data_IF_040544739166
#
_entry.id   IF_040544739166
#
_cell.length_a   1.000
_cell.length_b   1.000
_cell.length_c   1.000
_cell.angle_alpha   90.00
_cell.angle_beta   90.00
_cell.angle_gamma   90.00
#
_symmetry.space_group_name_H-M   'P 1'
#
loop_
_entity.id
_entity.type
_entity.pdbx_description
1 polymer ?
#
# COMPACT_ATOMS: atom_id res chain seq x y z
N UNK A 1 -59.53 -41.77 -111.59
CA UNK A 1 -57.95 -41.54 -111.65
C UNK A 1 -57.03 -41.75 -110.22
N UNK A 2 -56.43 -42.04 -110.49
CA UNK A 2 -55.41 -42.24 -108.91
C UNK A 2 -54.42 -41.00 -109.06
N UNK A 3 -54.22 -40.78 -107.72
CA UNK A 3 -53.03 -40.33 -107.23
C UNK A 3 -52.72 -38.98 -106.73
N UNK A 4 -52.26 -38.02 -106.07
CA UNK A 4 -51.15 -38.39 -104.78
C UNK A 4 -51.57 -37.24 -103.76
N UNK A 5 -50.45 -38.02 -102.41
CA UNK A 5 -50.06 -37.30 -101.24
C UNK A 5 -50.43 -35.69 -101.14
N UNK A 6 -50.54 -35.18 -99.55
CA UNK A 6 -49.36 -35.90 -98.83
C UNK A 6 -49.76 -35.96 -96.94
N UNK A 7 -48.86 -36.60 -96.44
CA UNK A 7 -49.17 -36.93 -94.74
C UNK A 7 -48.59 -35.29 -94.05
N UNK A 8 -49.49 -34.51 -92.93
CA UNK A 8 -49.23 -34.16 -91.91
C UNK A 8 -49.39 -34.57 -90.78
N UNK A 9 -48.48 -34.86 -89.85
CA UNK A 9 -48.90 -36.01 -88.34
C UNK A 9 -47.98 -34.36 -87.98
N UNK A 10 -48.60 -33.71 -86.68
CA UNK A 10 -48.53 -32.80 -85.63
C UNK A 10 -48.75 -33.68 -84.39
N UNK A 11 -47.55 -33.36 -83.48
CA UNK A 11 -47.37 -34.10 -82.13
C UNK A 11 -48.70 -33.09 -80.86
N UNK A 12 -49.24 -34.24 -80.35
CA UNK A 12 -49.66 -33.88 -78.98
C UNK A 12 -48.65 -33.82 -78.15
N UNK A 13 -48.48 -32.76 -77.62
CA UNK A 13 -47.43 -32.68 -75.94
C UNK A 13 -48.53 -32.99 -74.87
N UNK A 14 -47.83 -33.90 -74.05
CA UNK A 14 -48.03 -34.05 -72.63
C UNK A 14 -47.60 -32.99 -71.80
N UNK A 15 -48.15 -32.00 -71.08
CA UNK A 15 -47.83 -31.05 -70.96
C UNK A 15 -47.49 -31.44 -69.41
N UNK A 16 -46.89 -32.01 -68.75
CA UNK A 16 -46.20 -32.63 -67.02
C UNK A 16 -46.17 -31.28 -66.37
N UNK A 17 -47.06 -30.50 -65.75
CA UNK A 17 -47.07 -29.49 -64.96
C UNK A 17 -46.37 -29.57 -63.71
N UNK A 18 -45.44 -29.35 -63.23
CA UNK A 18 -44.33 -29.80 -62.38
C UNK A 18 -44.41 -27.87 -61.32
N UNK A 19 -45.73 -28.82 -60.12
CA UNK A 19 -45.58 -27.16 -59.57
C UNK A 19 -44.58 -27.53 -58.13
N UNK A 20 -43.87 -26.16 -58.83
CA UNK A 20 -42.48 -25.70 -58.27
C UNK A 20 -42.74 -24.72 -57.18
N UNK A 21 -43.35 -25.26 -56.02
CA UNK A 21 -43.70 -24.59 -54.63
C UNK A 21 -42.04 -23.81 -54.58
N UNK A 22 -42.04 -22.46 -54.51
CA UNK A 22 -40.73 -22.14 -54.39
C UNK A 22 -40.78 -21.88 -53.21
N UNK A 23 -40.44 -22.39 -51.77
CA UNK A 23 -40.78 -22.00 -50.38
C UNK A 23 -39.51 -20.70 -50.62
N UNK A 24 -40.27 -19.87 -50.00
CA UNK A 24 -38.95 -18.81 -49.47
C UNK A 24 -38.81 -19.22 -47.86
N UNK A 25 -37.56 -19.74 -47.58
CA UNK A 25 -37.14 -20.23 -46.16
C UNK A 25 -36.66 -18.22 -46.12
N UNK A 26 -37.32 -17.39 -45.16
CA UNK A 26 -37.28 -16.27 -44.76
C UNK A 26 -35.81 -16.89 -43.99
N UNK A 27 -34.64 -16.20 -44.13
CA UNK A 27 -33.86 -16.57 -43.65
C UNK A 27 -33.44 -15.26 -42.75
N UNK A 28 -33.69 -15.44 -41.32
CA UNK A 28 -33.65 -13.96 -40.00
C UNK A 28 -32.35 -13.92 -40.07
N UNK A 29 -32.36 -12.47 -41.21
CA UNK A 29 -30.63 -12.06 -41.05
C UNK A 29 -30.65 -12.14 -39.09
N UNK A 30 -29.08 -13.35 -38.43
CA UNK A 30 -29.09 -12.73 -37.52
C UNK A 30 -28.34 -11.09 -37.26
N UNK A 31 -29.30 -10.42 -37.05
CA UNK A 31 -28.64 -8.77 -36.77
C UNK A 31 -27.21 -8.91 -36.79
N UNK A 32 -26.37 -8.52 -36.91
CA UNK A 32 -24.91 -7.94 -36.59
C UNK A 32 -24.46 -8.11 -35.55
N UNK A 33 -24.27 -9.21 -34.33
CA UNK A 33 -23.49 -9.05 -32.96
C UNK A 33 -22.37 -8.12 -33.15
N UNK A 34 -22.22 -7.53 -32.29
CA UNK A 34 -20.95 -6.43 -32.01
C UNK A 34 -19.85 -7.31 -31.57
N UNK A 35 -18.55 -6.83 -32.08
CA UNK A 35 -17.59 -7.52 -31.68
C UNK A 35 -16.12 -6.88 -31.23
N UNK A 36 -15.23 -7.46 -30.11
CA UNK A 36 -14.55 -6.40 -29.74
C UNK A 36 -13.78 -5.63 -31.05
N UNK A 37 -13.70 -6.06 -32.21
CA UNK A 37 -12.81 -5.14 -33.32
C UNK A 37 -14.07 -3.82 -33.61
N UNK A 38 -14.97 -3.84 -33.37
CA UNK A 38 -16.24 -2.81 -33.16
C UNK A 38 -16.28 -1.76 -32.34
N UNK A 39 -15.80 -2.45 -31.23
CA UNK A 39 -15.69 -1.34 -29.99
C UNK A 39 -14.64 -0.16 -29.72
N UNK A 40 -13.48 -0.69 -30.79
CA UNK A 40 -12.41 0.65 -30.84
C UNK A 40 -12.55 1.36 -31.53
N UNK A 41 -13.62 1.23 -32.82
CA UNK A 41 -13.64 1.97 -33.83
C UNK A 41 -14.23 3.74 -33.31
N UNK A 42 -15.28 3.37 -31.98
CA UNK A 42 -15.96 4.55 -30.92
C UNK A 42 -15.64 4.64 -29.97
N UNK A 43 -14.96 3.50 -29.31
CA UNK A 43 -14.32 4.05 -27.78
C UNK A 43 -12.47 4.09 -28.35
N UNK A 44 -11.66 5.05 -28.22
CA UNK A 44 -10.65 5.46 -28.30
C UNK A 44 -9.97 5.21 -27.23
N UNK A 45 -10.28 5.64 -26.04
CA UNK A 45 -10.01 5.78 -24.77
C UNK A 45 -9.48 4.59 -23.86
N UNK A 46 -10.61 3.99 -23.78
CA UNK A 46 -10.49 2.60 -22.94
C UNK A 46 -9.65 1.64 -23.65
N UNK A 47 -9.52 1.00 -25.05
CA UNK A 47 -8.08 0.74 -25.50
C UNK A 47 -6.90 1.13 -25.04
N UNK A 48 -6.42 2.28 -25.03
CA UNK A 48 -5.78 3.34 -24.97
C UNK A 48 -5.04 2.84 -23.41
N UNK A 49 -5.84 3.12 -22.41
CA UNK A 49 -5.61 2.95 -21.42
C UNK A 49 -5.34 1.16 -20.82
N UNK A 50 -6.13 -0.03 -21.69
CA UNK A 50 -5.99 -1.30 -21.52
C UNK A 50 -4.56 -1.44 -22.15
N UNK A 51 -4.03 -0.78 -23.10
CA UNK A 51 -2.38 -1.23 -24.00
C UNK A 51 -1.20 -0.53 -23.11
N UNK A 52 -2.03 0.57 -22.38
CA UNK A 52 -0.66 1.34 -21.15
C UNK A 52 -0.62 0.51 -20.28
N UNK A 53 -1.69 0.36 -19.55
CA UNK A 53 -1.86 0.09 -17.72
C UNK A 53 -2.69 -0.70 -17.43
N UNK A 54 -3.44 -1.65 -18.66
CA UNK A 54 -4.26 -2.71 -18.38
C UNK A 54 -4.03 -3.87 -17.60
N UNK A 55 -2.81 -4.13 -17.35
CA UNK A 55 -2.12 -5.54 -16.47
C UNK A 55 -3.09 -6.85 -16.93
N UNK A 56 -3.75 -7.92 -16.54
CA UNK A 56 -4.33 -8.66 -16.99
C UNK A 56 -5.09 -8.44 -17.85
N UNK A 57 -5.81 -7.67 -17.70
CA UNK A 57 -7.33 -6.95 -18.61
C UNK A 57 -6.60 -6.53 -20.01
N UNK A 58 -5.48 -6.64 -20.32
CA UNK A 58 -5.04 -6.82 -21.66
C UNK A 58 -5.06 -7.92 -22.12
N UNK A 59 -4.47 -8.72 -21.34
CA UNK A 59 -4.01 -10.48 -22.31
C UNK A 59 -5.39 -11.15 -21.83
N UNK A 60 -5.74 -11.67 -20.69
CA UNK A 60 -6.67 -11.88 -20.05
C UNK A 60 -8.35 -12.37 -20.18
N UNK A 61 -8.62 -11.14 -20.54
CA UNK A 61 -10.21 -10.47 -20.98
C UNK A 61 -10.58 -9.66 -22.21
N UNK A 62 -11.34 -9.52 -22.96
CA UNK A 62 -11.66 -8.80 -23.98
C UNK A 62 -12.78 -8.01 -23.30
N UNK A 63 -13.15 -6.44 -24.59
CA UNK A 63 -13.92 -5.91 -24.13
C UNK A 63 -15.24 -6.59 -23.98
N UNK A 64 -15.78 -7.64 -24.60
CA UNK A 64 -17.11 -8.38 -24.26
C UNK A 64 -17.00 -9.13 -22.97
N UNK A 65 -16.34 -9.40 -22.49
CA UNK A 65 -15.96 -10.29 -21.17
C UNK A 65 -16.47 -9.54 -20.42
N UNK A 66 -16.13 -8.03 -20.14
CA UNK A 66 -16.95 -7.22 -19.34
C UNK A 66 -17.99 -6.36 -20.12
N UNK A 67 -18.17 -6.22 -20.69
CA UNK A 67 -18.83 -5.51 -21.47
C UNK A 67 -20.41 -6.53 -22.39
N UNK A 68 -21.29 -6.90 -21.59
CA UNK A 68 -21.98 -7.96 -21.65
C UNK A 68 -23.47 -7.38 -22.56
N UNK A 69 -22.88 -6.53 -23.38
CA UNK A 69 -23.96 -5.60 -23.98
C UNK A 69 -23.83 -4.09 -24.69
N UNK A 70 -24.29 -3.20 -25.41
CA UNK A 70 -24.53 -2.40 -25.38
C UNK A 70 -25.52 -1.10 -25.17
N UNK A 71 -25.24 -0.02 -24.59
CA UNK A 71 -26.22 0.57 -24.64
C UNK A 71 -27.12 1.79 -25.69
N UNK A 72 -28.31 1.84 -25.67
CA UNK A 72 -29.12 2.27 -25.28
C UNK A 72 -30.15 0.35 -24.85
N UNK A 73 -30.30 -0.51 -25.69
CA UNK A 73 -30.57 -1.96 -25.52
C UNK A 73 -30.07 -2.31 -24.48
N UNK A 74 -28.98 -2.32 -23.97
CA UNK A 74 -28.67 -3.08 -22.54
C UNK A 74 -28.07 -1.94 -21.69
N UNK A 75 -28.41 -1.66 -20.75
CA UNK A 75 -27.56 -0.38 -20.13
C UNK A 75 -26.97 -1.46 -18.92
N UNK A 76 -27.19 -1.53 -17.79
CA UNK A 76 -26.20 -2.59 -16.91
C UNK A 76 -25.22 -3.56 -17.73
N UNK A 77 -24.53 -3.63 -18.39
CA UNK A 77 -23.59 -3.91 -19.11
C UNK A 77 -22.25 -4.52 -18.85
N UNK A 78 -21.83 -4.25 -17.39
CA UNK A 78 -20.90 -4.52 -16.45
C UNK A 78 -21.23 -5.70 -15.56
N UNK A 79 -20.51 -6.71 -15.38
CA UNK A 79 -20.46 -7.42 -13.87
C UNK A 79 -20.03 -6.99 -13.24
N UNK A 80 -20.35 -7.63 -11.66
CA UNK A 80 -19.90 -7.60 -10.76
C UNK A 80 -18.04 -8.39 -10.90
N UNK A 81 -17.38 -7.06 -10.03
CA UNK A 81 -15.93 -7.35 -9.89
C UNK A 81 -15.78 -8.63 -9.05
N UNK A 82 -16.50 -8.99 -8.13
CA UNK A 82 -16.25 -10.26 -7.61
C UNK A 82 -16.22 -11.87 -8.47
N UNK A 83 -17.36 -11.60 -9.64
CA UNK A 83 -17.69 -12.48 -10.46
C UNK A 83 -15.95 -13.61 -11.18
N UNK A 84 -15.33 -12.20 -11.40
CA UNK A 84 -13.58 -13.04 -11.84
C UNK A 84 -12.49 -12.27 -10.86
N UNK A 85 -12.68 -11.54 -9.82
CA UNK A 85 -11.78 -11.30 -8.70
C UNK A 85 -12.20 -11.91 -7.56
N UNK A 86 -10.98 -12.87 -7.46
CA UNK A 86 -11.82 -13.54 -6.01
C UNK A 86 -10.36 -14.37 -5.24
N UNK A 87 -10.63 -15.08 -4.08
CA UNK A 87 -9.69 -15.58 -3.64
C UNK A 87 -8.39 -14.91 -2.37
N UNK A 88 -8.99 -13.76 -1.88
CA UNK A 88 -8.16 -13.29 -1.29
C UNK A 88 -9.07 -12.35 0.12
N UNK A 89 -8.91 -11.59 0.91
CA UNK A 89 -9.65 -10.73 1.78
C UNK A 89 -9.99 -9.27 0.91
N UNK A 90 -9.09 -8.81 0.08
CA UNK A 90 -9.32 -7.94 -0.46
C UNK A 90 -10.59 -7.76 -1.47
N UNK A 91 -10.41 -9.44 -2.28
CA UNK A 91 -11.40 -9.11 -3.10
C UNK A 91 -13.07 -9.06 -2.89
N UNK A 92 -13.08 -9.58 -2.00
CA UNK A 92 -14.67 -9.49 -0.74
C UNK A 92 -14.86 -8.08 0.06
N UNK A 93 -14.42 -6.95 -0.52
CA UNK A 93 -13.99 -5.65 -0.50
C UNK A 93 -15.40 -5.25 -1.32
N UNK A 94 -16.69 -4.57 -0.64
CA UNK A 94 -17.55 -3.31 -1.33
C UNK A 94 -16.98 -2.25 -2.48
N UNK A 95 -17.66 -1.81 -2.72
CA UNK A 95 -16.51 -0.99 -4.14
C UNK A 95 -15.82 -0.33 -4.43
N UNK A 96 -15.18 -1.61 -5.34
CA UNK A 96 -13.76 -1.33 -5.83
C UNK A 96 -13.09 0.01 -6.58
N UNK A 97 -14.70 0.53 -6.88
CA UNK A 97 -14.12 1.69 -7.69
C UNK A 97 -13.42 3.18 -6.57
N UNK A 98 -13.72 3.26 -5.34
CA UNK A 98 -13.28 3.61 -4.51
C UNK A 98 -11.73 3.93 -4.26
N UNK A 99 -10.79 3.06 -4.85
CA UNK A 99 -9.74 2.84 -5.40
C UNK A 99 -9.39 2.60 -6.55
N UNK A 100 -10.02 1.35 -7.73
CA UNK A 100 -9.50 1.15 -8.79
C UNK A 100 -10.48 2.40 -9.49
N UNK A 101 -10.22 3.46 -9.92
CA UNK A 101 -11.07 4.26 -10.59
C UNK A 101 -10.98 4.26 -11.74
N UNK A 102 -10.59 3.25 -12.56
CA UNK A 102 -10.43 2.76 -13.94
C UNK A 102 -10.28 1.86 -14.20
N UNK A 103 -11.36 0.89 -14.29
CA UNK A 103 -11.13 -0.60 -14.59
C UNK A 103 -10.25 -1.10 -15.91
N UNK A 104 -9.82 -0.16 -16.67
CA UNK A 104 -9.26 -0.28 -17.74
C UNK A 104 -7.96 -0.15 -17.59
N UNK A 105 -7.54 0.73 -16.72
CA UNK A 105 -6.11 0.90 -15.91
C UNK A 105 -6.37 0.55 -14.34
N UNK A 106 -6.32 -0.91 -13.87
CA UNK A 106 -6.59 -1.26 -12.81
C UNK A 106 -5.53 -0.87 -11.45
N UNK A 107 -4.31 -1.17 -11.96
CA UNK A 107 -3.53 -0.38 -10.98
C UNK A 107 -2.86 0.58 -11.02
N UNK A 108 -3.42 1.74 -11.77
CA UNK A 108 -3.49 2.88 -11.32
C UNK A 108 -4.65 3.09 -10.39
N UNK A 109 -3.86 3.12 -8.87
CA UNK A 109 -4.86 3.67 -8.09
C UNK A 109 -5.31 4.85 -7.81
N UNK A 110 -6.67 5.38 -7.23
CA UNK A 110 -6.84 6.65 -7.03
C UNK A 110 -7.23 6.36 -5.18
N UNK A 111 -6.62 6.55 -4.22
CA UNK A 111 -6.82 6.28 -3.10
C UNK A 111 -7.77 7.37 -2.41
N UNK A 112 -9.33 7.38 -2.00
CA UNK A 112 -10.21 8.02 -1.66
C UNK A 112 -9.39 8.16 -0.04
N UNK A 113 -10.40 9.49 0.26
CA UNK A 113 -9.83 9.86 1.83
C UNK A 113 -10.90 9.17 2.55
N UNK A 114 -9.85 9.06 4.02
CA UNK A 114 -10.62 8.49 5.18
C UNK A 114 -10.61 7.11 4.54
N UNK A 115 -9.68 6.16 3.96
CA UNK A 115 -10.19 4.57 4.32
C UNK A 115 -8.94 4.40 5.38
N UNK A 116 -9.53 2.89 5.79
CA UNK A 116 -8.52 2.08 6.60
C UNK A 116 -9.32 0.51 6.46
N UNK A 117 -10.25 0.46 6.43
CA UNK A 117 -10.22 -1.06 6.52
C UNK A 117 -9.68 -1.68 5.66
N UNK A 118 -9.72 -1.35 3.84
CA UNK A 118 -9.40 -1.75 3.09
C UNK A 118 -8.09 -2.37 2.55
N UNK A 119 -6.88 -1.39 3.18
CA UNK A 119 -5.79 -1.36 3.92
C UNK A 119 -4.90 -2.95 4.81
N UNK A 120 -6.43 -2.70 5.84
CA UNK A 120 -5.86 -3.73 6.95
C UNK A 120 -6.48 -5.10 6.18
N UNK A 121 -6.68 -5.48 4.61
CA UNK A 121 -6.93 -6.63 4.33
C UNK A 121 -5.49 -7.49 4.46
N UNK A 122 -4.26 -6.63 3.62
CA UNK A 122 -3.13 -7.02 3.23
C UNK A 122 -2.38 -6.47 4.45
N UNK A 123 -2.31 -5.12 4.74
CA UNK A 123 -1.46 -4.38 6.27
C UNK A 123 -1.87 -4.13 7.68
N UNK A 124 -2.22 -6.28 7.83
CA UNK A 124 -2.54 -6.39 8.90
C UNK A 124 -1.55 -6.02 10.13
N UNK A 125 -0.48 -6.16 10.17
CA UNK A 125 0.68 -6.02 11.28
C UNK A 125 1.01 -4.55 11.36
N UNK A 126 0.86 -3.62 10.33
CA UNK A 126 0.53 -2.03 10.36
C UNK A 126 -0.67 -1.36 11.46
N UNK A 127 -1.81 -2.54 11.28
CA UNK A 127 -3.07 -1.60 11.87
C UNK A 127 -3.00 -1.95 13.54
N UNK A 128 -2.48 -3.62 13.80
CA UNK A 128 -1.93 -4.00 15.10
C UNK A 128 -0.95 -3.45 15.53
N UNK A 129 0.03 -3.16 15.25
CA UNK A 129 1.09 -1.61 15.55
C UNK A 129 0.78 -0.74 16.25
N UNK A 130 -0.39 0.55 15.27
CA UNK A 130 -1.23 1.78 15.94
C UNK A 130 -1.81 1.49 16.85
N UNK A 131 -2.80 0.30 16.99
CA UNK A 131 -3.66 -0.15 17.75
C UNK A 131 -2.78 -0.34 19.34
N UNK A 132 -1.87 -1.25 19.16
CA UNK A 132 -1.08 -1.37 20.28
C UNK A 132 -0.27 -0.49 20.86
N UNK A 133 0.36 0.63 20.07
CA UNK A 133 1.27 1.67 19.99
C UNK A 133 0.46 3.34 20.15
N UNK A 134 -0.55 3.22 21.28
CA UNK A 134 -1.50 4.47 20.78
C UNK A 134 -1.11 5.77 21.18
N UNK A 135 -0.89 6.46 19.79
CA UNK A 135 -0.58 7.73 19.47
C UNK A 135 -1.81 8.80 18.83
N UNK A 136 -1.44 10.08 18.55
CA UNK A 136 -2.39 10.41 17.78
C UNK A 136 -2.37 10.02 16.33
N UNK A 137 -1.27 9.44 15.17
CA UNK A 137 -1.43 8.87 14.61
C UNK A 137 -2.78 7.17 14.24
N UNK A 138 -2.96 6.91 15.48
CA UNK A 138 -3.68 5.76 15.76
C UNK A 138 -4.84 6.38 15.77
N UNK A 139 -5.30 7.40 15.54
CA UNK A 139 -7.04 8.28 15.21
C UNK A 139 -6.55 8.81 13.71
N UNK A 140 -6.19 8.04 13.05
CA UNK A 140 -5.93 8.61 11.70
C UNK A 140 -6.37 7.67 10.91
N UNK A 141 -6.96 7.83 10.11
CA UNK A 141 -7.31 7.09 8.30
C UNK A 141 -5.62 6.45 8.08
N UNK A 142 -5.43 5.44 7.38
CA UNK A 142 -4.17 5.24 6.64
C UNK A 142 -4.00 5.96 5.48
N UNK A 143 -4.82 6.49 4.96
CA UNK A 143 -4.92 7.33 3.55
C UNK A 143 -4.84 8.98 4.14
N UNK A 144 -5.03 9.16 5.11
CA UNK A 144 -4.20 10.38 6.01
C UNK A 144 -2.63 10.98 5.53
N UNK A 145 -1.89 9.60 5.58
CA UNK A 145 -0.82 9.52 5.71
C UNK A 145 0.16 9.19 4.02
N UNK A 146 -1.13 7.77 3.77
CA UNK A 146 -0.65 6.57 2.36
C UNK A 146 -1.15 7.68 1.62
N UNK A 147 -1.07 8.28 0.82
CA UNK A 147 -1.89 9.03 -0.35
C UNK A 147 -1.69 8.52 -1.57
N UNK A 148 -0.74 7.75 -1.98
CA UNK A 148 -0.75 6.57 -3.04
C UNK A 148 -0.07 5.32 -2.88
N UNK A 149 -0.45 4.16 -3.29
CA UNK A 149 -0.60 3.11 -3.17
C UNK A 149 1.06 2.60 -2.47
N UNK A 150 1.68 2.05 -2.37
CA UNK A 150 3.11 1.66 -2.31
C UNK A 150 4.06 2.61 -1.90
N UNK A 151 3.53 4.18 -2.07
CA UNK A 151 4.69 5.20 -1.30
C UNK A 151 4.49 5.28 0.07
N UNK A 152 6.02 4.78 0.95
CA UNK A 152 5.93 5.62 2.19
C UNK A 152 5.81 6.90 2.41
N UNK A 153 5.10 7.72 2.57
CA UNK A 153 5.30 9.03 3.28
C UNK A 153 6.48 9.86 3.88
N UNK A 154 6.59 10.89 3.80
CA UNK A 154 7.65 11.37 4.90
C UNK A 154 6.94 11.84 5.97
N UNK A 155 7.78 11.50 6.99
CA UNK A 155 7.82 12.43 8.57
C UNK A 155 7.99 13.77 8.93
N UNK A 156 8.86 14.18 7.80
CA UNK A 156 9.05 15.72 7.58
C UNK A 156 8.19 16.28 6.70
N UNK A 157 7.35 15.86 5.90
CA UNK A 157 6.14 16.48 5.67
C UNK A 157 4.85 16.95 6.48
N UNK A 158 4.88 16.74 7.76
CA UNK A 158 4.24 17.54 9.22
C UNK A 158 5.17 17.45 10.30
N UNK A 159 6.37 16.29 10.77
CA UNK A 159 7.23 16.93 11.64
C UNK A 159 8.76 17.49 11.66
N UNK A 160 8.58 18.68 13.10
CA UNK A 160 10.05 19.32 12.34
C UNK A 160 11.14 18.43 13.30
N UNK A 161 12.12 18.65 12.71
CA UNK A 161 13.09 17.58 13.17
C UNK A 161 14.02 18.03 14.75
N UNK A 162 14.36 17.42 15.46
CA UNK A 162 15.00 17.41 16.81
C UNK A 162 16.23 18.37 16.42
N UNK A 163 16.84 18.81 15.51
CA UNK A 163 18.20 19.09 15.59
C UNK A 163 17.83 19.96 13.69
N UNK A 164 18.73 21.02 13.61
CA UNK A 164 18.63 21.52 12.03
C UNK A 164 19.59 20.63 11.26
N UNK A 165 20.85 19.32 11.55
CA UNK A 165 20.97 19.11 10.20
C UNK A 165 20.15 17.36 10.72
N UNK A 166 19.19 17.01 11.05
CA UNK A 166 18.74 16.02 10.90
C UNK A 166 17.59 15.98 8.93
N UNK A 167 17.97 15.36 8.96
CA UNK A 167 16.96 14.60 7.40
C UNK A 167 15.98 13.62 7.30
N UNK A 168 15.00 12.88 6.59
CA UNK A 168 14.20 12.55 6.36
C UNK A 168 14.59 10.86 6.95
N UNK A 169 15.62 10.44 6.76
CA UNK A 169 16.47 9.37 6.77
C UNK A 169 16.91 9.06 8.36
N UNK A 170 17.51 10.03 9.07
CA UNK A 170 17.24 9.97 10.21
C UNK A 170 16.46 9.58 11.40
N UNK A 171 15.10 10.21 10.95
CA UNK A 171 13.72 9.97 11.68
C UNK A 171 13.52 8.39 12.31
N UNK A 172 14.20 7.32 11.25
CA UNK A 172 14.07 6.02 11.75
C UNK A 172 15.15 5.48 12.28
N UNK A 173 15.76 6.15 12.78
CA UNK A 173 17.09 5.69 13.43
C UNK A 173 16.54 5.27 14.95
N UNK A 174 15.41 6.61 15.12
CA UNK A 174 14.40 6.60 16.79
C UNK A 174 13.36 5.94 16.81
N UNK A 175 12.69 6.49 15.47
CA UNK A 175 10.95 6.42 16.01
C UNK A 175 10.76 5.16 14.53
N UNK A 176 10.04 4.32 15.01
CA UNK A 176 8.92 3.43 13.36
C UNK A 176 7.73 4.07 13.17
N UNK A 177 7.55 3.66 12.00
CA UNK A 177 5.96 3.81 11.40
C UNK A 177 5.48 3.00 12.34
N UNK A 178 3.91 3.55 12.52
CA UNK A 178 2.71 3.38 13.09
C UNK A 178 3.13 2.82 14.54
N UNK A 179 4.78 3.28 15.07
CA UNK A 179 4.16 3.45 16.58
C UNK A 179 5.48 4.04 16.96
N UNK A 180 5.12 5.24 16.71
CA UNK A 180 6.20 6.41 16.89
C UNK A 180 6.74 6.97 18.21
N UNK A 181 5.75 6.77 19.39
CA UNK A 181 6.90 6.59 20.59
C UNK A 181 7.32 5.76 21.11
N UNK A 182 7.42 4.80 20.13
CA UNK A 182 8.28 3.41 20.86
C UNK A 182 9.24 3.64 20.40
N UNK A 183 10.65 4.40 21.16
CA UNK A 183 11.69 5.25 20.51
C UNK A 183 12.75 3.66 20.88
N UNK A 184 13.44 3.35 20.23
CA UNK A 184 14.51 2.18 20.02
C UNK A 184 15.50 3.18 19.09
N UNK A 185 16.88 2.76 19.60
CA UNK A 185 17.58 3.34 18.57
C UNK A 185 19.24 2.06 18.73
N UNK A 186 20.09 2.25 17.87
CA UNK A 186 20.97 0.90 17.89
C UNK A 186 22.53 1.86 18.74
N UNK A 187 23.00 0.96 19.27
CA UNK A 187 24.35 1.16 20.07
C UNK A 187 25.63 1.83 19.86
N UNK A 188 25.30 2.09 17.81
CA UNK A 188 25.96 2.60 17.48
C UNK A 188 25.43 4.31 16.91
N UNK A 189 24.28 4.63 17.86
CA UNK A 189 24.00 5.73 17.40
C UNK A 189 24.75 7.30 18.06
N UNK A 190 25.14 7.96 17.18
CA UNK A 190 25.82 9.11 17.67
C UNK A 190 25.37 10.08 18.80
N UNK A 191 26.19 9.89 19.78
CA UNK A 191 25.56 10.73 21.31
C UNK A 191 25.47 11.99 21.05
N UNK A 192 25.67 12.55 19.76
CA UNK A 192 25.53 13.77 19.30
C UNK A 192 24.00 14.48 18.99
N UNK A 193 23.46 12.85 18.69
CA UNK A 193 21.80 12.87 18.22
C UNK A 193 20.82 12.74 19.56
N UNK A 194 21.62 12.61 20.59
CA UNK A 194 21.06 12.47 21.85
C UNK A 194 21.15 14.30 22.50
N UNK A 195 22.04 15.04 21.90
CA UNK A 195 22.52 16.14 22.49
C UNK A 195 21.28 17.14 21.85
N UNK A 196 20.20 17.08 21.28
CA UNK A 196 19.69 17.36 20.63
C UNK A 196 18.28 17.80 21.69
N UNK A 197 18.59 17.06 22.74
CA UNK A 197 17.33 16.89 23.78
C UNK A 197 17.82 16.88 24.84
N UNK A 198 19.31 16.34 24.87
CA UNK A 198 19.88 16.01 26.26
C UNK A 198 21.40 17.10 26.06
N UNK A 199 21.65 18.22 25.99
CA UNK A 199 22.69 19.02 25.90
C UNK A 199 23.55 19.35 26.96
N UNK A 200 22.72 19.19 28.30
CA UNK A 200 23.83 19.28 29.53
C UNK A 200 24.31 18.11 29.85
N UNK A 201 23.39 16.69 29.78
CA UNK A 201 24.21 15.53 29.63
C UNK A 201 25.76 15.55 29.02
N UNK A 202 25.17 15.53 27.63
CA UNK A 202 26.35 15.87 26.52
C UNK A 202 27.35 16.16 27.01
N UNK A 203 27.08 17.78 27.34
CA UNK A 203 28.37 18.64 27.62
C UNK A 203 28.72 18.33 28.59
N UNK A 204 28.17 17.88 29.97
CA UNK A 204 29.07 17.11 31.18
C UNK A 204 29.91 15.63 30.99
N UNK A 205 29.09 15.24 29.87
CA UNK A 205 30.15 14.09 29.78
C UNK A 205 31.04 14.54 28.69
N UNK A 206 31.16 15.11 27.69
CA UNK A 206 32.25 15.87 26.92
C UNK A 206 33.37 16.46 27.43
N UNK A 207 32.73 17.08 28.73
CA UNK A 207 33.71 18.21 29.96
C UNK A 207 34.99 17.30 30.48
N UNK A 208 33.97 15.84 31.02
CA UNK A 208 34.49 14.96 32.01
C UNK A 208 35.45 14.56 31.44
N UNK A 209 36.42 14.11 32.87
CA UNK A 209 38.18 14.13 32.49
C UNK A 209 38.28 12.05 32.92
N UNK A 210 36.99 11.33 33.26
CA UNK A 210 36.75 10.58 33.59
C UNK A 210 36.58 9.24 32.43
N UNK A 211 36.76 8.42 32.35
CA UNK A 211 36.84 7.08 31.51
C UNK A 211 35.55 7.15 30.68
N UNK A 212 34.21 7.68 31.41
CA UNK A 212 32.85 7.85 30.66
C UNK A 212 32.71 8.21 29.78
N UNK A 213 33.68 9.31 29.44
CA UNK A 213 33.71 10.86 28.04
C UNK A 213 34.09 9.80 26.78
N UNK A 214 34.71 8.63 27.08
CA UNK A 214 34.63 7.72 25.68
C UNK A 214 33.48 7.06 25.31
N UNK A 215 32.74 6.67 25.92
CA UNK A 215 31.32 6.22 25.24
C UNK A 215 30.44 7.04 25.22
N UNK A 216 29.85 6.24 24.12
CA UNK A 216 28.61 6.60 23.33
C UNK A 216 27.51 6.71 24.21
N UNK A 217 26.33 7.76 24.50
CA UNK A 217 24.80 7.99 25.45
C UNK A 217 24.34 6.17 24.91
N UNK A 218 24.40 5.89 23.79
CA UNK A 218 23.89 4.63 23.60
C UNK A 218 24.52 3.07 24.25
N UNK A 219 26.25 3.71 24.65
CA UNK A 219 26.78 2.25 24.85
C UNK A 219 25.56 2.01 26.37
N UNK A 220 25.92 2.91 27.29
CA UNK A 220 25.00 2.99 28.41
C UNK A 220 23.19 2.91 28.70
N UNK A 221 22.76 3.63 27.70
CA UNK A 221 21.31 3.72 27.58
C UNK A 221 21.27 2.67 26.40
N UNK A 222 21.03 1.41 26.64
CA UNK A 222 21.02 0.49 25.30
C UNK A 222 19.45 0.46 25.24
N UNK A 223 19.01 0.34 23.82
CA UNK A 223 18.09 0.02 22.92
C UNK A 223 16.75 0.26 22.88
N UNK A 224 16.43 0.94 24.03
CA UNK A 224 15.23 1.77 24.75
C UNK A 224 15.39 3.16 25.14
N UNK A 225 14.87 3.73 24.73
CA UNK A 225 15.16 5.29 25.36
C UNK A 225 14.62 5.84 26.86
N UNK A 226 14.96 6.08 27.71
CA UNK A 226 14.71 6.01 28.72
C UNK A 226 15.89 4.79 30.03
N UNK A 227 16.01 4.08 29.31
CA UNK A 227 16.48 2.78 30.25
C UNK A 227 18.13 3.73 30.75
N UNK A 228 17.77 3.45 31.87
CA UNK A 228 19.32 3.58 32.79
C UNK A 228 19.68 2.56 32.92
N UNK A 229 21.16 2.49 32.89
CA UNK A 229 21.40 1.01 33.79
C UNK A 229 22.00 1.22 34.83
N UNK A 230 22.17 0.36 36.02
CA UNK A 230 22.52 0.26 36.77
C UNK A 230 24.56 0.37 36.84
N UNK A 231 24.56 1.21 37.82
CA UNK A 231 26.26 1.26 37.57
C UNK A 231 26.80 -0.29 37.90
N UNK A 232 26.21 -1.30 39.09
CA UNK A 232 26.86 -2.60 38.22
C UNK A 232 26.87 -3.70 37.46
N UNK A 233 26.01 -2.93 36.61
CA UNK A 233 25.74 -3.70 35.36
C UNK A 233 27.43 -3.96 34.49
N UNK A 234 28.59 -2.89 35.25
CA UNK A 234 29.80 -2.58 34.47
C UNK A 234 30.71 -2.63 35.48
N UNK A 235 30.57 -2.03 36.77
CA UNK A 235 31.34 -1.68 37.56
C UNK A 235 31.17 -3.04 38.74
N UNK A 236 30.37 -4.29 38.77
CA UNK A 236 30.26 -5.08 39.70
C UNK A 236 30.03 -4.07 41.19
N UNK A 237 30.42 -4.58 42.42
CA UNK A 237 30.45 -4.22 43.56
C UNK A 237 31.62 -2.72 44.53
N UNK A 238 32.07 -1.85 44.23
CA UNK A 238 33.32 -1.91 44.17
C UNK A 238 33.72 -1.52 45.46
N UNK A 239 32.34 -1.18 46.19
CA UNK A 239 32.64 -0.87 47.80
C UNK A 239 31.83 -2.28 48.88
N UNK A 240 32.26 -1.80 50.24
CA UNK A 240 31.95 -3.48 51.15
C UNK A 240 30.86 -3.08 51.51
N UNK A 241 29.63 -4.52 51.24
CA UNK A 241 28.74 -4.60 51.52
C UNK A 241 27.60 -3.61 52.72
N UNK A 242 28.60 -3.49 53.80
CA UNK A 242 27.62 -2.07 54.37
C UNK A 242 27.62 -1.06 54.08
N UNK A 243 28.36 -0.65 53.34
CA UNK A 243 28.52 0.93 52.37
C UNK A 243 27.24 0.68 51.35
N UNK A 244 27.05 -0.29 50.87
CA UNK A 244 26.14 -0.47 49.31
C UNK A 244 24.96 -0.63 50.06
N UNK A 245 24.83 -1.29 51.09
CA UNK A 245 23.38 -1.31 51.95
C UNK A 245 23.14 -0.27 52.22
N UNK A 246 23.58 0.99 52.87
CA UNK A 246 23.38 2.29 53.99
C UNK A 246 23.35 3.00 52.58
N UNK A 247 23.69 2.96 51.40
CA UNK A 247 23.46 3.99 50.19
C UNK A 247 23.97 3.40 48.78
N UNK A 248 22.48 2.91 48.62
CA UNK A 248 21.90 2.16 47.66
C UNK A 248 22.27 2.53 46.28
N UNK A 249 22.14 4.33 46.30
CA UNK A 249 22.35 4.81 45.32
C UNK A 249 23.92 5.50 45.08
N UNK A 250 24.64 4.78 44.09
CA UNK A 250 25.84 5.55 43.98
C UNK A 250 25.90 7.22 43.81
N UNK A 251 24.81 7.62 43.50
CA UNK A 251 25.01 9.06 42.96
C UNK A 251 24.70 10.02 44.30
N UNK A 252 24.63 9.36 45.56
CA UNK A 252 24.75 9.66 46.83
C UNK A 252 25.78 10.84 46.61
N UNK A 253 26.86 10.08 46.37
CA UNK A 253 28.30 9.87 46.56
C UNK A 253 29.90 9.70 45.76
N UNK A 254 28.55 10.69 44.20
CA UNK A 254 29.53 9.54 43.23
C UNK A 254 28.89 10.52 41.70
N UNK A 255 27.73 11.38 42.21
CA UNK A 255 26.97 12.15 41.13
C UNK A 255 26.71 11.38 40.01
N UNK A 256 26.48 11.96 38.67
CA UNK A 256 25.69 11.61 37.48
C UNK A 256 27.32 10.44 36.98
N UNK A 257 27.08 9.40 36.03
CA UNK A 257 27.99 8.65 35.09
C UNK A 257 28.50 10.05 34.27
N UNK A 258 27.29 11.00 33.66
CA UNK A 258 28.46 12.43 32.85
C UNK A 258 28.52 13.01 33.81
N UNK A 259 28.60 13.33 35.23
CA UNK A 259 29.75 14.22 35.82
C UNK A 259 30.10 13.45 37.01
N UNK A 260 30.81 12.36 36.87
CA UNK A 260 31.53 11.44 38.16
C UNK A 260 32.28 12.13 39.19
N UNK A 261 31.85 12.31 40.26
CA UNK A 261 32.57 13.13 41.53
C UNK A 261 32.71 14.38 41.12
N UNK A 262 31.94 14.70 40.58
CA UNK A 262 31.74 16.55 40.91
C UNK A 262 30.78 16.98 40.71
N UNK A 263 30.06 17.35 41.94
CA UNK A 263 28.76 18.48 42.57
C UNK A 263 29.22 19.19 42.22
N UNK A 264 28.36 19.71 41.49
CA UNK A 264 28.03 21.30 41.06
C UNK A 264 28.06 22.06 42.51
N UNK A 265 28.31 23.09 42.61
CA UNK A 265 28.50 23.60 44.24
C UNK A 265 27.10 24.46 43.93
N UNK A 266 25.89 23.67 44.75
CA UNK A 266 24.81 24.25 44.67
C UNK A 266 24.62 25.66 44.83
N UNK A 267 24.44 26.13 43.44
CA UNK A 267 24.06 27.65 43.49
C UNK A 267 23.01 27.79 45.13
N UNK A 268 23.69 28.64 45.66
CA UNK A 268 22.50 28.92 47.34
C UNK A 268 21.55 29.72 46.46
#
# INVERSE_FOLDING_TARGET
>A
MKKILAAVRLLILTSCFCLSTVTFAAMAQAGDQLSNADCIKCHQEAPRDIAAQGGAHKTEISCMDCHQGHPPTVRDIIPACSECHSGSAHFELDNCLNCHSNPHAPLVLKLAKNITGPCLTCHQAEGTQLKENQSFHSTMACTACHQEHGKVPDCLSCHEPHADDMVQADCKLCHQAHKPLVITYAEKTPSKSCAACHEEAYTQLTASTTKHHELSCAKCHKQTHGMIPACQDCHGAPHPAGILRKFPECGQCHSTAHNLNQWQDEKK
#
